data_IF_930845040465
#
_entry.id   IF_930845040465
#
_cell.length_a   1.000
_cell.length_b   1.000
_cell.length_c   1.000
_cell.angle_alpha   90.00
_cell.angle_beta   90.00
_cell.angle_gamma   90.00
#
_symmetry.space_group_name_H-M   'P 1'
#
loop_
_entity.id
_entity.type
_entity.pdbx_description
1 polymer ?
#
# COMPACT_ATOMS: atom_id res chain seq x y z
N UNK A 1 -5.09 14.53 -22.88
CA UNK A 1 -4.57 15.37 -21.58
C UNK A 1 -3.43 15.10 -21.28
N UNK A 2 -2.53 15.96 -20.72
CA UNK A 2 -0.99 15.11 -20.60
C UNK A 2 -0.92 15.11 -19.14
N UNK A 3 -0.27 14.05 -19.31
CA UNK A 3 -0.27 13.45 -17.40
C UNK A 3 1.04 14.16 -16.77
N UNK A 4 0.33 14.73 -15.69
CA UNK A 4 1.54 15.76 -14.97
C UNK A 4 1.70 14.40 -13.44
N UNK A 5 1.87 13.43 -13.88
CA UNK A 5 2.15 12.92 -12.64
C UNK A 5 4.28 13.36 -12.15
N UNK A 6 4.19 13.80 -10.99
CA UNK A 6 5.32 14.14 -10.66
C UNK A 6 5.78 13.22 -9.96
N UNK A 7 7.17 12.94 -10.28
CA UNK A 7 7.85 11.58 -8.89
C UNK A 7 8.13 12.26 -7.93
N UNK A 8 8.63 13.40 -8.00
CA UNK A 8 8.81 14.43 -6.46
C UNK A 8 7.66 14.36 -5.53
N UNK A 9 6.30 14.30 -5.75
CA UNK A 9 5.14 13.76 -4.66
C UNK A 9 5.15 12.95 -4.20
N UNK A 10 5.65 11.38 -4.09
CA UNK A 10 5.97 10.05 -3.87
C UNK A 10 7.04 10.56 -2.57
N UNK A 11 8.00 11.09 -2.42
CA UNK A 11 8.72 11.74 -1.39
C UNK A 11 7.73 12.29 -0.07
N UNK A 12 6.98 12.79 0.03
CA UNK A 12 5.74 13.65 0.63
C UNK A 12 4.91 12.71 1.83
N UNK A 13 5.18 11.30 0.79
CA UNK A 13 4.11 10.14 2.22
C UNK A 13 4.92 9.51 2.44
N UNK A 14 6.38 9.66 2.36
CA UNK A 14 7.28 8.30 3.07
C UNK A 14 8.28 8.77 3.99
N UNK A 15 7.99 8.14 4.99
CA UNK A 15 9.00 8.64 6.27
C UNK A 15 10.61 8.64 5.65
N UNK A 16 11.30 9.73 5.65
CA UNK A 16 12.57 10.13 5.23
C UNK A 16 13.85 9.63 6.51
N UNK A 17 13.63 8.31 6.90
CA UNK A 17 14.94 8.49 7.31
C UNK A 17 16.37 8.11 6.32
N UNK A 18 16.94 8.96 6.77
CA UNK A 18 18.54 9.21 6.07
C UNK A 18 18.99 9.94 7.20
N UNK A 19 19.49 8.99 8.18
CA UNK A 19 20.36 9.41 9.29
C UNK A 19 21.66 9.64 8.34
N UNK A 20 22.43 11.16 8.46
CA UNK A 20 23.85 11.23 7.96
C UNK A 20 24.51 11.22 8.97
N UNK A 21 25.35 10.31 8.49
CA UNK A 21 27.02 9.82 9.01
C UNK A 21 27.70 10.91 8.78
N UNK A 22 27.88 11.55 9.66
CA UNK A 22 29.17 12.45 9.21
C UNK A 22 30.61 11.91 9.82
N UNK A 23 31.30 11.34 8.56
CA UNK A 23 32.86 10.94 9.54
C UNK A 23 34.12 11.32 8.51
N UNK A 24 34.49 12.68 8.83
CA UNK A 24 35.56 13.06 8.37
C UNK A 24 37.09 12.67 9.55
N UNK A 25 37.76 11.96 8.35
CA UNK A 25 39.27 11.60 9.01
C UNK A 25 40.33 11.65 7.74
N UNK A 26 41.06 12.27 8.18
CA UNK A 26 42.17 13.16 7.54
C UNK A 26 43.35 11.78 7.56
N UNK A 27 44.01 11.99 6.36
CA UNK A 27 45.57 11.58 6.53
C UNK A 27 46.02 9.70 6.80
N UNK A 28 46.94 9.95 5.44
CA UNK A 28 48.43 9.60 4.76
C UNK A 28 49.01 8.92 4.58
N UNK A 29 50.09 9.70 3.17
CA UNK A 29 50.01 9.10 2.37
C UNK A 29 50.54 7.69 2.20
N UNK A 30 50.81 6.15 1.33
CA UNK A 30 51.62 5.34 1.21
C UNK A 30 51.63 4.65 0.29
N UNK A 31 52.72 4.70 -0.88
CA UNK A 31 52.80 4.33 -2.03
C UNK A 31 52.91 2.61 -1.85
N UNK A 32 52.15 1.99 -2.68
CA UNK A 32 52.13 0.58 -2.76
C UNK A 32 51.23 0.09 -3.89
N UNK A 33 51.79 -0.14 -4.91
CA UNK A 33 51.27 -0.87 -6.16
C UNK A 33 50.77 -2.48 -5.92
N UNK A 34 49.01 -2.59 -6.02
CA UNK A 34 49.06 -3.96 -6.30
C UNK A 34 47.41 -3.99 -6.81
N UNK A 35 47.29 -3.90 -7.97
CA UNK A 35 46.27 -3.90 -8.54
C UNK A 35 45.31 -4.55 -8.13
N UNK A 36 44.71 -5.05 -7.09
CA UNK A 36 43.60 -5.71 -6.82
C UNK A 36 42.43 -5.50 -7.70
N UNK A 37 41.74 -5.99 -8.67
CA UNK A 37 40.57 -5.85 -9.20
C UNK A 37 39.72 -6.31 -8.52
N UNK A 38 38.94 -5.30 -7.55
CA UNK A 38 38.18 -6.06 -6.79
C UNK A 38 36.48 -6.01 -7.87
N UNK A 39 36.63 -7.41 -8.38
CA UNK A 39 35.09 -7.99 -8.90
C UNK A 39 34.09 -8.10 -7.85
N UNK A 40 33.97 -6.57 -7.73
CA UNK A 40 32.15 -5.71 -7.11
C UNK A 40 31.56 -7.26 -7.66
N UNK A 41 30.60 -8.25 -6.77
CA UNK A 41 29.59 -9.23 -7.08
C UNK A 41 28.48 -8.33 -7.86
N UNK A 42 28.00 -8.30 -8.74
CA UNK A 42 26.56 -7.34 -9.46
C UNK A 42 25.73 -7.07 -8.27
N UNK A 43 24.99 -6.19 -7.77
CA UNK A 43 24.33 -5.52 -6.99
C UNK A 43 23.23 -6.59 -6.95
N UNK A 44 22.68 -7.23 -6.49
CA UNK A 44 21.57 -8.11 -6.52
C UNK A 44 20.62 -7.31 -6.93
N UNK A 45 20.00 -6.85 -7.58
CA UNK A 45 18.64 -5.75 -7.66
C UNK A 45 17.36 -6.48 -6.42
N UNK A 46 17.25 -5.69 -5.68
CA UNK A 46 15.85 -6.20 -5.02
C UNK A 46 15.09 -5.87 -5.69
N UNK A 47 13.87 -7.28 -5.79
CA UNK A 47 12.66 -7.07 -6.41
C UNK A 47 12.00 -5.92 -6.24
N UNK A 48 11.59 -4.97 -6.96
CA UNK A 48 10.89 -3.79 -7.28
C UNK A 48 9.49 -4.44 -7.25
N UNK A 49 9.30 -4.03 -5.92
CA UNK A 49 7.46 -3.75 -5.40
C UNK A 49 6.87 -2.92 -5.90
N UNK A 50 5.51 -2.56 -6.44
CA UNK A 50 4.81 -2.22 -6.78
C UNK A 50 4.61 -1.82 -7.98
N UNK A 51 3.60 -1.02 -8.67
CA UNK A 51 3.06 -0.55 -10.18
C UNK A 51 2.78 0.85 -10.18
N UNK A 52 3.82 1.78 -9.61
CA UNK A 52 3.17 3.55 -9.15
C UNK A 52 3.08 4.07 -10.96
N UNK A 53 2.61 4.60 -11.42
CA UNK A 53 2.55 4.74 -12.74
C UNK A 53 1.78 4.08 -13.86
N UNK A 54 1.58 2.85 -13.22
CA UNK A 54 1.05 2.14 -14.23
C UNK A 54 -0.74 2.36 -13.59
N UNK A 55 -1.11 2.12 -14.99
CA UNK A 55 -2.67 2.08 -15.02
C UNK A 55 -3.06 0.94 -13.91
N UNK A 56 -4.00 0.76 -13.30
CA UNK A 56 -4.16 -0.05 -12.20
C UNK A 56 -5.27 -0.98 -12.75
N UNK A 57 -4.84 -2.13 -12.38
CA UNK A 57 -5.47 -3.87 -13.03
C UNK A 57 -6.89 -3.70 -11.87
N UNK A 58 -7.91 -4.27 -12.35
CA UNK A 58 -8.80 -4.30 -11.85
C UNK A 58 -8.61 -5.85 -10.61
N UNK A 59 -9.20 -5.55 -9.75
CA UNK A 59 -9.53 -6.58 -8.45
C UNK A 59 -10.10 -7.48 -8.90
N UNK A 60 -10.08 -8.77 -8.34
CA UNK A 60 -10.19 -10.29 -8.78
C UNK A 60 -10.76 -10.79 -7.05
N UNK A 61 -11.44 -10.07 -6.37
CA UNK A 61 -11.99 -10.63 -5.31
C UNK A 61 -12.98 -10.67 -5.19
N UNK A 62 -13.71 -11.77 -4.72
CA UNK A 62 -14.89 -12.75 -4.61
C UNK A 62 -15.71 -12.46 -3.47
N UNK A 63 -15.17 -11.78 -2.23
CA UNK A 63 -15.76 -12.16 -1.17
C UNK A 63 -15.81 -10.15 -0.66
N UNK A 64 -17.06 -9.25 -0.73
CA UNK A 64 -16.90 -7.97 -0.11
C UNK A 64 -18.08 -8.03 0.90
N UNK A 65 -17.61 -7.23 2.10
CA UNK A 65 -18.87 -6.75 2.60
C UNK A 65 -18.83 -5.12 3.19
N UNK A 66 -19.90 -4.36 3.20
CA UNK A 66 -19.91 -2.80 3.14
C UNK A 66 -19.76 -2.34 4.72
N UNK A 67 -20.15 -1.41 5.31
CA UNK A 67 -20.16 -1.21 6.52
C UNK A 67 -20.75 -2.06 7.64
N UNK A 68 -22.00 -2.35 7.10
CA UNK A 68 -23.35 -2.84 7.97
C UNK A 68 -22.57 -4.59 8.04
N UNK A 69 -22.00 -5.45 7.10
CA UNK A 69 -21.17 -6.24 7.27
C UNK A 69 -22.40 -7.04 6.26
N UNK A 70 -22.97 -6.67 5.45
CA UNK A 70 -24.02 -7.27 4.19
C UNK A 70 -23.08 -7.29 3.23
N UNK A 71 -23.11 -8.58 2.44
CA UNK A 71 -23.08 -8.76 0.78
C UNK A 71 -22.79 -7.45 0.29
N UNK A 72 -21.46 -7.08 -0.24
CA UNK A 72 -21.27 -6.08 -1.32
C UNK A 72 -20.29 -6.43 -2.72
N UNK A 73 -19.83 -5.67 -3.10
CA UNK A 73 -19.03 -5.67 -4.18
C UNK A 73 -18.29 -4.09 -3.98
N UNK A 74 -17.00 -4.10 -4.54
CA UNK A 74 -16.30 -3.00 -4.91
C UNK A 74 -15.13 -3.42 -6.30
N UNK A 75 -15.06 -2.44 -6.72
CA UNK A 75 -14.45 -3.00 -8.63
C UNK A 75 -13.73 -1.19 -8.74
N UNK A 76 -12.83 -1.04 -9.30
CA UNK A 76 -12.31 0.12 -9.54
C UNK A 76 -12.69 0.79 -10.60
N UNK A 77 -13.21 -0.06 -11.85
CA UNK A 77 -13.79 0.70 -12.71
C UNK A 77 -14.74 1.15 -12.50
N UNK A 78 -15.85 0.73 -11.33
CA UNK A 78 -17.31 1.64 -11.06
C UNK A 78 -16.85 2.86 -10.03
N UNK A 79 -15.16 2.45 -9.55
CA UNK A 79 -14.60 4.10 -8.70
C UNK A 79 -13.82 5.34 -9.81
N UNK A 80 -14.14 4.77 -11.09
CA UNK A 80 -12.91 5.76 -12.03
C UNK A 80 -13.70 7.08 -11.70
N UNK A 81 -12.39 8.51 -11.68
CA UNK A 81 -13.16 9.69 -11.45
C UNK A 81 -13.06 9.72 -10.04
N UNK A 82 -12.74 8.94 -9.10
CA UNK A 82 -12.47 9.04 -7.38
C UNK A 82 -11.28 8.50 -7.15
N UNK A 83 -10.48 8.97 -5.79
CA UNK A 83 -9.29 8.90 -5.40
C UNK A 83 -9.80 7.19 -4.31
N UNK A 84 -9.21 6.56 -5.40
CA UNK A 84 -9.27 5.15 -4.32
C UNK A 84 -7.97 4.57 -3.75
N UNK A 85 -8.32 4.69 -2.38
CA UNK A 85 -7.13 3.93 -1.65
C UNK A 85 -7.66 2.39 -0.93
N UNK A 86 -6.97 1.46 -1.52
CA UNK A 86 -6.57 0.14 -0.85
C UNK A 86 -5.59 -0.03 -0.09
N UNK A 87 -6.57 -0.73 1.56
CA UNK A 87 -5.41 -0.96 2.25
C UNK A 87 -5.45 -2.78 1.97
N UNK A 88 -4.30 -3.29 2.01
CA UNK A 88 -3.77 -4.51 2.46
C UNK A 88 -3.46 -4.82 3.66
N UNK A 89 -4.14 -6.10 4.34
CA UNK A 89 -3.71 -6.40 5.65
C UNK A 89 -3.83 -8.10 5.26
N UNK A 90 -3.84 -8.71 6.74
CA UNK A 90 -3.85 -10.01 7.30
C UNK A 90 -4.57 -9.99 9.01
N UNK A 91 -4.95 -10.89 9.26
CA UNK A 91 -5.47 -10.79 10.61
C UNK A 91 -4.81 -11.00 11.79
N UNK A 92 -3.38 -12.04 11.42
CA UNK A 92 -2.80 -11.87 12.57
C UNK A 92 -1.51 -11.20 12.28
N UNK A 93 -1.24 -10.61 11.05
CA UNK A 93 -0.16 -9.48 10.91
C UNK A 93 0.17 -8.79 11.96
N UNK A 94 1.35 -8.56 13.20
CA UNK A 94 1.66 -7.37 13.94
C UNK A 94 1.42 -6.20 13.41
N UNK A 95 2.14 -5.66 12.10
CA UNK A 95 2.19 -4.56 11.40
C UNK A 95 1.31 -4.47 11.30
N UNK A 96 -0.07 -4.62 10.67
CA UNK A 96 -1.06 -4.45 10.38
C UNK A 96 -2.14 -3.83 11.52
N UNK A 97 -1.71 -4.72 12.64
CA UNK A 97 -2.14 -4.52 13.82
C UNK A 97 -2.16 -3.07 14.45
N UNK A 98 -0.20 -2.64 14.99
CA UNK A 98 0.44 -1.72 15.26
C UNK A 98 0.00 -0.10 13.84
N UNK A 99 0.14 -0.30 13.28
CA UNK A 99 -0.23 0.73 12.04
C UNK A 99 -1.10 0.75 10.69
N UNK A 100 -0.76 -0.19 10.22
CA UNK A 100 -1.86 -0.49 9.32
C UNK A 100 -3.57 -0.25 9.29
N UNK A 101 -4.24 -0.53 10.32
CA UNK A 101 -5.67 -0.29 11.11
C UNK A 101 -5.70 1.02 11.41
N UNK A 102 -4.97 1.74 12.21
CA UNK A 102 -4.91 3.46 12.36
C UNK A 102 -4.65 3.58 11.24
N UNK A 103 -4.28 3.38 10.50
CA UNK A 103 -3.63 4.14 9.60
C UNK A 103 -4.86 4.30 8.60
N UNK A 104 -5.95 2.94 7.98
CA UNK A 104 -7.14 2.77 7.53
C UNK A 104 -7.80 3.41 8.41
N UNK A 105 -8.15 3.69 9.43
CA UNK A 105 -9.50 4.25 10.78
C UNK A 105 -9.11 5.53 10.13
N UNK A 106 -7.93 5.78 10.26
CA UNK A 106 -8.00 7.68 10.25
C UNK A 106 -8.31 8.14 9.04
N UNK A 107 -7.51 7.60 7.83
CA UNK A 107 -8.37 7.91 6.78
C UNK A 107 -9.59 7.78 6.29
N UNK A 108 -10.64 6.49 6.72
CA UNK A 108 -11.50 6.70 6.44
C UNK A 108 -12.34 7.69 6.81
N UNK A 109 -12.27 7.61 8.62
CA UNK A 109 -12.23 9.12 9.46
C UNK A 109 -12.83 9.69 8.62
N UNK A 110 -11.94 10.32 7.98
CA UNK A 110 -11.59 11.45 7.32
C UNK A 110 -12.66 11.68 6.10
N UNK A 111 -11.78 10.37 5.09
CA UNK A 111 -12.90 10.48 3.66
C UNK A 111 -14.15 9.19 3.49
N UNK A 112 -14.26 8.56 4.13
CA UNK A 112 -15.25 7.66 3.92
C UNK A 112 -16.68 8.11 3.50
N UNK A 113 -17.54 9.57 3.90
CA UNK A 113 -18.43 9.88 3.18
C UNK A 113 -17.87 11.13 1.85
N UNK A 114 -16.68 11.09 1.52
CA UNK A 114 -16.26 11.77 0.75
C UNK A 114 -16.76 11.49 -0.93
N UNK A 115 -17.73 12.25 -1.54
CA UNK A 115 -17.76 11.72 -2.78
C UNK A 115 -16.72 11.50 -4.02
N UNK A 116 -15.78 12.24 -3.59
CA UNK A 116 -14.71 11.86 -4.55
C UNK A 116 -13.47 11.00 -4.17
N UNK A 117 -13.73 10.16 -3.02
CA UNK A 117 -13.06 8.74 -2.36
C UNK A 117 -13.49 8.10 -2.66
N UNK A 118 -13.05 6.46 -2.45
CA UNK A 118 -14.02 5.54 -2.84
C UNK A 118 -12.47 4.78 -1.83
N UNK A 119 -12.87 4.01 -0.44
CA UNK A 119 -12.12 3.33 0.21
C UNK A 119 -12.15 2.21 0.31
N UNK A 120 -11.46 0.86 0.46
CA UNK A 120 -11.79 -0.43 0.90
C UNK A 120 -10.58 -1.24 1.17
N UNK A 121 -10.62 -2.02 2.74
CA UNK A 121 -9.75 -2.90 2.87
C UNK A 121 -9.81 -4.01 2.23
N UNK A 122 -8.38 -5.26 2.32
CA UNK A 122 -8.41 -6.36 1.73
C UNK A 122 -7.86 -7.11 2.18
N UNK A 123 -8.68 -8.32 2.83
CA UNK A 123 -7.51 -8.97 3.27
C UNK A 123 -6.74 -10.23 2.27
N UNK A 124 -5.18 -9.89 1.82
CA UNK A 124 -4.73 -10.69 0.99
C UNK A 124 -4.07 -11.89 1.52
N UNK A 125 -4.64 -12.89 1.21
CA UNK A 125 -3.78 -14.36 1.98
C UNK A 125 -2.51 -14.41 1.15
N UNK A 126 -1.23 -14.37 1.71
CA UNK A 126 -0.47 -15.03 1.51
C UNK A 126 0.74 -16.08 2.24
N UNK A 127 -0.18 -15.78 3.51
CA UNK A 127 0.31 -17.50 4.52
C UNK A 127 -0.41 -17.29 5.81
N UNK A 128 -0.22 -18.47 6.12
CA UNK A 128 -1.53 -18.31 7.40
C UNK A 128 -2.85 -18.66 7.46
N UNK A 129 -3.24 -19.32 6.13
CA UNK A 129 -4.57 -19.35 5.51
C UNK A 129 -6.03 -19.65 6.48
N UNK A 130 -5.60 -20.75 7.61
CA UNK A 130 -6.43 -21.28 8.52
C UNK A 130 -6.51 -19.64 9.91
N UNK A 131 -5.99 -18.35 9.27
CA UNK A 131 -5.47 -17.72 10.26
C UNK A 131 -6.28 -16.03 9.30
N UNK A 132 -6.52 -16.21 8.16
CA UNK A 132 -7.60 -15.28 7.74
C UNK A 132 -8.62 -15.68 6.52
N UNK A 133 -9.52 -15.68 7.39
CA UNK A 133 -11.16 -16.17 6.69
C UNK A 133 -11.76 -15.27 6.31
N UNK A 134 -12.83 -15.56 5.79
CA UNK A 134 -13.77 -14.26 5.17
C UNK A 134 -14.60 -14.13 6.85
N UNK A 135 -14.60 -14.96 8.02
CA UNK A 135 -15.48 -14.31 8.56
C UNK A 135 -14.48 -13.61 9.83
N UNK A 136 -13.21 -13.28 9.54
CA UNK A 136 -11.89 -12.93 10.40
C UNK A 136 -12.19 -11.10 9.62
N UNK A 137 -12.50 -10.75 8.01
CA UNK A 137 -12.88 -9.67 7.48
C UNK A 137 -13.86 -8.84 8.63
N UNK A 138 -14.95 -9.53 8.85
CA UNK A 138 -16.11 -9.06 9.69
C UNK A 138 -15.38 -8.17 10.93
N UNK A 139 -14.96 -9.51 11.82
CA UNK A 139 -14.15 -9.48 12.78
C UNK A 139 -13.51 -8.23 13.17
N UNK A 140 -12.29 -7.95 12.11
CA UNK A 140 -11.66 -7.24 12.00
C UNK A 140 -11.80 -5.79 11.98
N UNK A 141 -13.46 -5.61 10.56
CA UNK A 141 -13.98 -4.41 10.56
C UNK A 141 -14.66 -3.80 11.52
N UNK A 142 -15.55 -4.61 12.46
CA UNK A 142 -15.94 -4.34 14.14
C UNK A 142 -15.01 -3.52 15.04
N UNK A 143 -13.78 -4.48 15.20
CA UNK A 143 -13.06 -4.20 16.25
C UNK A 143 -12.03 -2.97 15.95
N UNK A 144 -12.20 -2.27 14.67
CA UNK A 144 -11.57 -1.50 14.12
C UNK A 144 -12.36 -0.15 13.97
N UNK A 145 -13.72 -0.79 14.00
CA UNK A 145 -14.82 0.47 13.84
C UNK A 145 -14.78 1.08 12.44
N UNK A 146 -14.46 0.42 11.37
CA UNK A 146 -13.95 0.56 10.15
C UNK A 146 -15.77 1.02 9.26
N UNK A 147 -16.12 1.66 8.72
CA UNK A 147 -17.05 2.19 7.93
C UNK A 147 -17.19 2.23 6.37
N UNK A 148 -16.66 1.04 5.94
CA UNK A 148 -15.70 1.38 4.99
C UNK A 148 -16.07 -0.36 4.60
N UNK A 149 -16.26 -0.50 2.68
CA UNK A 149 -16.16 -1.96 2.39
C UNK A 149 -15.07 -2.78 2.49
N UNK A 150 -15.16 -3.56 2.94
CA UNK A 150 -13.81 -4.48 3.18
C UNK A 150 -14.25 -5.98 2.16
N UNK A 151 -12.84 -6.17 1.98
CA UNK A 151 -12.79 -7.80 1.26
C UNK A 151 -11.82 -8.70 1.47
N UNK A 152 -12.21 -9.94 1.19
CA UNK A 152 -11.48 -11.16 1.58
C UNK A 152 -10.76 -11.77 0.06
N UNK A 153 -9.43 -11.66 -0.61
CA UNK A 153 -8.75 -12.39 -1.41
C UNK A 153 -7.89 -13.24 -0.57
N UNK A 154 -8.48 -14.33 -0.87
CA UNK A 154 -7.89 -15.87 -0.26
C UNK A 154 -7.07 -16.58 -0.79
N UNK A 155 -6.05 -16.10 -1.98
CA UNK A 155 -4.84 -16.79 -2.14
C UNK A 155 -5.58 -18.15 -2.61
N UNK A 156 -4.56 -19.35 -3.11
CA UNK A 156 -4.84 -20.85 -2.50
C UNK A 156 -4.17 -21.34 -1.58
N UNK A 157 -5.01 -21.82 -0.78
CA UNK A 157 -4.45 -22.42 0.42
C UNK A 157 -3.79 -23.84 0.03
N UNK A 158 -3.49 -24.31 -1.02
CA UNK A 158 -2.22 -25.35 -1.59
C UNK A 158 -1.13 -24.82 -1.27
N UNK A 159 -0.92 -23.29 -1.72
CA UNK A 159 0.22 -22.55 -1.62
C UNK A 159 1.03 -22.23 -2.71
N UNK A 160 -0.30 -22.66 -3.99
CA UNK A 160 0.49 -22.47 -4.92
C UNK A 160 0.01 -21.02 -5.59
N UNK A 161 -0.66 -20.11 -5.23
CA UNK A 161 -0.39 -18.73 -5.29
C UNK A 161 -0.78 -18.10 -3.82
N UNK A 162 -0.53 -17.12 -4.36
CA UNK A 162 -0.96 -15.87 -3.39
C UNK A 162 -2.20 -14.93 -3.49
N UNK A 163 -2.54 -13.97 -3.14
CA UNK A 163 -3.69 -12.98 -3.63
C UNK A 163 -3.82 -12.71 -4.71
N UNK A 164 -4.71 -12.40 -5.35
CA UNK A 164 -4.51 -11.97 -6.80
C UNK A 164 -4.02 -10.15 -6.95
N UNK A 165 -4.95 -9.59 -5.75
CA UNK A 165 -4.56 -8.35 -5.31
C UNK A 165 -3.18 -8.21 -5.31
N UNK A 166 -2.00 -9.27 -4.11
CA UNK A 166 -0.67 -8.57 -4.28
C UNK A 166 0.21 -9.39 -5.72
N UNK A 167 -0.53 -10.09 -6.50
CA UNK A 167 0.28 -10.54 -7.83
C UNK A 167 0.31 -9.50 -8.78
N UNK A 168 -1.00 -8.97 -8.85
CA UNK A 168 -1.63 -7.85 -9.93
C UNK A 168 -0.90 -6.06 -9.22
N UNK A 169 -0.96 -5.97 -8.30
CA UNK A 169 -0.37 -4.78 -7.89
C UNK A 169 1.06 -4.82 -7.23
N UNK A 170 1.90 -5.84 -7.37
CA UNK A 170 3.05 -6.55 -7.17
C UNK A 170 3.66 -6.02 -5.47
N UNK A 171 2.72 -5.95 -4.90
CA UNK A 171 2.53 -5.82 -3.38
C UNK A 171 3.91 -7.21 -2.72
N UNK A 172 4.57 -6.04 -1.69
CA UNK A 172 5.75 -7.22 -1.02
C UNK A 172 5.71 -7.66 0.29
N UNK A 173 3.96 -7.54 0.89
CA UNK A 173 3.17 -8.03 2.23
C UNK A 173 2.62 -7.35 2.12
N UNK A 174 1.93 -7.20 3.65
CA UNK A 174 1.61 -6.29 4.55
C UNK A 174 1.90 -6.05 5.91
N UNK A 175 1.15 -4.63 6.35
CA UNK A 175 0.54 -3.91 6.05
C UNK A 175 0.79 -3.19 4.44
N UNK A 176 0.04 -3.04 3.21
CA UNK A 176 0.37 -2.55 2.00
C UNK A 176 -0.93 -1.34 1.83
N UNK A 177 -0.41 -0.51 1.41
CA UNK A 177 -0.85 0.69 0.56
C UNK A 177 -0.99 0.91 -0.91
N UNK A 178 -2.02 1.26 -1.34
CA UNK A 178 -2.48 1.54 -2.57
C UNK A 178 -3.39 2.32 -2.96
N UNK A 179 -2.94 3.63 -3.35
CA UNK A 179 -3.72 4.95 -3.91
C UNK A 179 -3.42 4.88 -5.27
N UNK A 180 -4.89 5.47 -5.68
CA UNK A 180 -5.58 5.53 -7.52
C UNK A 180 -5.87 6.35 -7.72
N UNK A 181 -5.30 7.20 -8.77
CA UNK A 181 -6.02 8.35 -8.71
C UNK A 181 -7.11 8.50 -9.77
N UNK A 182 -7.47 9.53 -9.67
CA UNK A 182 -8.59 9.86 -10.66
C UNK A 182 -9.37 9.12 -12.22
N UNK A 183 -7.71 9.35 -12.77
CA UNK A 183 -7.01 8.50 -14.31
C UNK A 183 -7.44 7.46 -14.04
N UNK A 184 -7.09 6.48 -12.87
CA UNK A 184 -7.27 4.98 -13.04
C UNK A 184 -5.54 4.54 -12.67
N UNK A 185 -4.73 5.43 -13.00
CA UNK A 185 -3.25 4.85 -12.33
C UNK A 185 -2.73 5.26 -10.70
N UNK A 186 -1.44 4.01 -10.68
CA UNK A 186 -1.60 3.62 -9.46
C UNK A 186 -0.37 5.43 -9.03
N UNK A 187 -0.89 6.11 -8.10
CA UNK A 187 -0.36 7.26 -7.90
C UNK A 187 0.76 6.43 -6.54
N UNK A 188 0.15 5.89 -5.63
CA UNK A 188 1.67 5.27 -4.76
C UNK A 188 0.94 3.80 -4.03
N UNK A 189 2.16 2.85 -3.90
CA UNK A 189 2.31 1.54 -3.94
C UNK A 189 3.38 1.07 -3.12
N UNK A 190 3.04 1.37 -1.70
CA UNK A 190 3.72 0.53 -0.64
C UNK A 190 3.61 0.16 0.43
N UNK A 191 4.52 -0.44 1.26
CA UNK A 191 4.66 -0.66 2.35
C UNK A 191 4.77 0.33 3.80
N UNK A 192 5.33 1.17 3.23
CA UNK A 192 5.26 2.42 4.42
C UNK A 192 4.83 3.44 4.02
N UNK A 193 3.81 4.14 4.69
CA UNK A 193 3.11 5.26 4.46
C UNK A 193 3.20 6.50 6.06
N UNK A 194 3.26 7.61 5.58
CA UNK A 194 3.22 8.58 6.86
C UNK A 194 1.52 9.39 6.81
N UNK A 195 0.50 8.57 7.45
CA UNK A 195 -0.77 8.93 7.46
C UNK A 195 -1.38 10.48 7.62
N UNK A 196 -0.39 11.08 8.40
CA UNK A 196 -0.79 12.47 8.34
C UNK A 196 -0.27 13.23 6.73
N UNK A 197 0.65 13.09 6.24
CA UNK A 197 1.09 13.25 4.93
C UNK A 197 0.39 13.19 3.91
N UNK A 198 -0.14 11.53 4.16
CA UNK A 198 -1.23 11.08 3.08
C UNK A 198 -2.42 11.88 2.90
N UNK A 199 -3.03 12.09 4.39
CA UNK A 199 -4.38 12.71 4.75
C UNK A 199 -3.97 14.60 4.00
N UNK A 200 -2.87 15.41 4.72
CA UNK A 200 -2.82 16.39 3.90
C UNK A 200 -2.33 16.24 2.35
N UNK A 201 -1.70 15.25 2.01
CA UNK A 201 -1.80 15.58 0.46
C UNK A 201 -3.29 15.36 -0.12
N UNK A 202 -4.26 14.35 0.42
CA UNK A 202 -5.56 14.56 -0.36
C UNK A 202 -6.53 15.55 -0.19
N UNK A 203 -5.90 16.23 1.35
CA UNK A 203 -6.67 17.56 1.09
C UNK A 203 -6.56 18.94 0.24
N UNK A 204 -4.46 18.75 0.05
CA UNK A 204 -3.98 19.86 -1.20
C UNK A 204 -4.72 19.06 -2.43
N UNK A 205 -4.29 18.14 -2.93
CA UNK A 205 -4.39 17.21 -4.28
C UNK A 205 -5.45 17.28 -4.65
N UNK A 206 -6.42 16.76 -4.06
CA UNK A 206 -7.99 16.80 -4.12
C UNK A 206 -9.41 17.68 -4.38
N UNK A 207 -8.50 18.68 -4.03
CA UNK A 207 -9.36 20.35 -4.00
C UNK A 207 -10.30 19.70 -2.44
N UNK A 208 -10.14 19.48 -1.83
CA UNK A 208 -10.98 19.04 -0.26
C UNK A 208 -10.53 19.97 0.91
N UNK A 209 -10.90 21.21 0.35
CA UNK A 209 -10.89 22.21 1.29
C UNK A 209 -12.43 22.35 1.88
N UNK A 210 -12.18 21.60 2.82
CA UNK A 210 -13.25 21.70 4.06
C UNK A 210 -14.15 23.53 4.50
#
# INVERSE_FOLDING_TARGET
MKNNYNPQRRQLIKKSSRLMGLAALSGVAGKGLADTESTQAPAEELPQYGIEGLEAPELDVNYWINADGKESSFSIDENRGKWIFLKCFQNWCPGCHASGFPTLKAFANEFHEHPKVAIAGIQTVFEGFHHNTQDDVRKLQLKYELPITMGHDAGDPDGLSISDTMLKFRTGGTPWLILINPDGVVAYNDFRVNTTKLIQFMHEEAGFHG
#
